data_IF_033148725432
#
_entry.id   IF_033148725432
#
_cell.length_a   1.000
_cell.length_b   1.000
_cell.length_c   1.000
_cell.angle_alpha   90.00
_cell.angle_beta   90.00
_cell.angle_gamma   90.00
#
_symmetry.space_group_name_H-M   'P 1'
#
loop_
_entity.id
_entity.type
_entity.pdbx_description
1 polymer ?
#
# COMPACT_ATOMS: atom_id res chain seq x y z
N UNK A 1 -25.23 -16.96 -3.78
CA UNK A 1 -24.34 -17.72 -3.97
C UNK A 1 -23.77 -17.20 -5.11
N UNK A 2 -24.09 -16.67 -5.97
CA UNK A 2 -23.14 -16.08 -6.89
C UNK A 2 -22.20 -14.69 -6.61
N UNK A 3 -23.68 -13.87 -6.27
CA UNK A 3 -23.57 -12.56 -5.51
C UNK A 3 -22.40 -12.38 -4.56
N UNK A 4 -22.11 -13.54 -3.67
CA UNK A 4 -20.94 -14.00 -2.60
C UNK A 4 -19.62 -14.30 -3.42
N UNK A 5 -19.80 -15.10 -4.57
CA UNK A 5 -18.49 -15.28 -5.34
C UNK A 5 -17.93 -13.79 -5.67
N UNK A 6 -18.87 -13.28 -6.79
CA UNK A 6 -18.20 -12.00 -7.13
C UNK A 6 -17.62 -10.91 -6.09
N UNK A 7 -18.40 -10.69 -4.94
CA UNK A 7 -18.01 -9.97 -3.81
C UNK A 7 -16.49 -10.32 -3.02
N UNK A 8 -15.99 -11.22 -3.13
CA UNK A 8 -15.41 -12.34 -2.85
C UNK A 8 -14.19 -12.39 -4.21
N UNK A 9 -14.36 -12.10 -5.05
CA UNK A 9 -13.29 -12.14 -6.09
C UNK A 9 -12.76 -10.49 -6.34
N UNK A 10 -14.20 -9.71 -6.53
CA UNK A 10 -13.93 -8.23 -6.15
C UNK A 10 -12.40 -7.78 -4.97
N UNK A 11 -13.06 -8.21 -3.71
CA UNK A 11 -12.53 -8.09 -2.87
C UNK A 11 -10.75 -8.53 -3.09
N UNK A 12 -10.57 -9.63 -3.22
CA UNK A 12 -9.45 -10.41 -3.27
C UNK A 12 -8.34 -9.13 -4.41
N UNK A 13 -9.18 -8.83 -5.66
CA UNK A 13 -8.39 -8.14 -6.57
C UNK A 13 -8.17 -6.53 -5.89
N UNK A 14 -8.36 -6.72 -4.82
CA UNK A 14 -8.12 -5.35 -4.38
C UNK A 14 -6.81 -5.17 -3.57
N UNK A 15 -6.40 -6.48 -3.27
CA UNK A 15 -4.89 -6.65 -2.50
C UNK A 15 -4.09 -7.09 -2.99
N UNK A 16 -2.59 -6.64 -3.21
CA UNK A 16 -1.66 -8.14 -3.65
C UNK A 16 -0.69 -7.98 -2.37
N UNK A 17 -0.04 -9.62 -2.26
CA UNK A 17 0.42 -10.43 -2.02
C UNK A 17 2.02 -9.65 -1.55
N UNK A 18 2.25 -9.53 -0.39
CA UNK A 18 3.80 -9.33 -0.05
C UNK A 18 4.85 -9.91 -0.93
N UNK A 19 4.61 -10.86 -0.95
CA UNK A 19 5.80 -12.01 -1.77
C UNK A 19 6.09 -11.50 -3.52
N UNK A 20 4.99 -10.60 -4.11
CA UNK A 20 5.10 -10.20 -5.14
C UNK A 20 5.68 -8.75 -4.83
N UNK A 21 5.55 -8.00 -3.67
CA UNK A 21 6.47 -6.56 -3.51
C UNK A 21 7.64 -6.96 -3.01
N UNK A 22 7.76 -7.82 -2.50
CA UNK A 22 9.13 -8.26 -2.10
C UNK A 22 10.27 -8.67 -3.16
N UNK A 23 9.52 -9.29 -3.61
CA UNK A 23 10.41 -10.10 -5.02
C UNK A 23 10.74 -9.00 -6.20
N UNK A 24 9.81 -8.08 -5.75
CA UNK A 24 10.16 -6.58 -7.05
C UNK A 24 11.15 -5.93 -6.79
N UNK A 25 11.07 -6.07 -5.01
CA UNK A 25 12.40 -4.93 -4.47
C UNK A 25 13.87 -5.79 -4.61
N UNK A 26 13.71 -6.86 -4.46
CA UNK A 26 15.30 -7.56 -4.95
C UNK A 26 15.13 -7.23 -6.37
N UNK A 27 14.74 -7.08 -7.12
CA UNK A 27 14.92 -7.08 -8.63
C UNK A 27 14.84 -5.59 -9.21
N UNK A 28 15.62 -4.99 -8.16
CA UNK A 28 15.40 -3.36 -8.09
C UNK A 28 14.28 -2.44 -8.47
N UNK A 29 13.45 -2.94 -7.82
CA UNK A 29 12.12 -2.25 -7.50
C UNK A 29 11.46 -1.43 -8.70
N UNK A 30 10.96 -2.11 -10.09
CA UNK A 30 10.80 -1.53 -11.48
C UNK A 30 9.62 -1.44 -11.37
N UNK A 31 8.62 -1.85 -10.79
CA UNK A 31 7.17 -2.35 -11.01
C UNK A 31 6.17 -1.47 -10.18
N UNK A 32 6.28 -1.87 -8.89
CA UNK A 32 5.54 -1.40 -7.68
C UNK A 32 6.41 -0.17 -6.58
N UNK A 33 5.45 0.54 -6.34
CA UNK A 33 5.57 1.70 -6.22
C UNK A 33 5.04 1.97 -4.55
N UNK A 34 5.43 1.47 -3.24
CA UNK A 34 4.71 1.23 -2.14
C UNK A 34 4.85 2.80 -1.26
N UNK A 35 3.60 2.89 -1.18
CA UNK A 35 3.18 4.16 -0.13
C UNK A 35 2.48 4.23 1.30
N UNK A 36 3.62 4.64 2.33
CA UNK A 36 3.43 4.29 3.55
C UNK A 36 2.10 5.89 3.49
N UNK A 37 0.47 5.50 3.83
CA UNK A 37 -0.02 6.24 4.39
C UNK A 37 -0.71 6.56 5.23
N UNK A 38 0.02 6.51 6.73
CA UNK A 38 -0.09 6.37 7.90
C UNK A 38 -0.19 7.79 7.91
N UNK A 39 -1.32 8.16 8.92
CA UNK A 39 -1.24 9.49 9.64
C UNK A 39 -0.89 9.92 11.02
N UNK A 40 0.59 9.67 10.85
CA UNK A 40 1.38 9.69 12.16
C UNK A 40 2.59 10.66 12.04
N UNK A 41 3.00 11.33 13.59
CA UNK A 41 4.67 11.74 13.08
C UNK A 41 5.58 10.55 13.38
N UNK A 42 6.70 10.82 12.63
CA UNK A 42 7.85 10.01 12.93
C UNK A 42 8.35 9.25 13.84
N UNK A 43 7.78 10.36 15.34
CA UNK A 43 8.02 9.42 16.48
C UNK A 43 7.29 8.47 16.92
N UNK A 44 6.27 8.52 16.13
CA UNK A 44 4.99 7.44 16.20
C UNK A 44 5.13 6.16 15.22
N UNK A 45 5.40 6.43 14.33
CA UNK A 45 5.90 5.72 12.78
C UNK A 45 7.23 4.69 13.44
N UNK A 46 8.16 5.57 13.99
CA UNK A 46 9.60 4.84 13.65
C UNK A 46 10.26 4.31 12.65
N UNK A 47 9.65 3.48 12.15
CA UNK A 47 10.30 2.27 10.73
C UNK A 47 9.17 2.81 9.89
N UNK A 48 9.52 2.10 8.57
CA UNK A 48 8.63 2.20 7.41
C UNK A 48 9.33 1.03 6.24
N UNK A 49 7.80 0.25 5.83
CA UNK A 49 9.03 -0.56 4.84
C UNK A 49 9.91 -0.01 3.57
N UNK A 50 11.16 -0.77 3.64
CA UNK A 50 12.34 -0.19 2.75
C UNK A 50 11.67 0.34 1.33
N UNK A 51 12.22 1.46 0.87
CA UNK A 51 11.97 2.12 -0.18
C UNK A 51 10.69 3.00 -0.15
N UNK A 52 9.44 2.45 0.48
CA UNK A 52 8.81 3.16 0.67
C UNK A 52 8.22 4.84 0.70
N UNK A 53 7.70 5.41 0.46
CA UNK A 53 7.21 6.81 -0.15
C UNK A 53 6.37 7.12 1.20
N UNK A 54 6.68 7.94 1.83
CA UNK A 54 5.67 8.66 2.98
C UNK A 54 4.52 9.70 2.41
N UNK A 55 3.53 8.81 2.28
CA UNK A 55 2.38 10.22 1.53
C UNK A 55 1.23 9.93 2.75
N UNK A 56 1.15 10.61 3.70
CA UNK A 56 -0.15 10.00 4.59
C UNK A 56 -1.63 10.29 3.64
N UNK A 57 -2.52 9.25 4.44
CA UNK A 57 -3.68 9.45 3.79
C UNK A 57 -4.43 10.50 3.45
N UNK A 58 -4.19 11.63 4.31
CA UNK A 58 -5.09 12.94 4.67
C UNK A 58 -4.15 13.88 3.88
N UNK A 59 -3.23 13.66 2.63
CA UNK A 59 -2.48 14.70 1.64
C UNK A 59 -2.34 13.72 0.43
N UNK A 60 -2.89 12.75 0.36
CA UNK A 60 -2.60 11.63 -0.60
C UNK A 60 -3.48 12.54 -2.08
N UNK A 61 -4.66 13.33 -1.87
CA UNK A 61 -5.39 14.15 -2.75
C UNK A 61 -4.72 15.11 -3.27
N UNK A 62 -3.56 15.88 -2.53
CA UNK A 62 -3.16 16.97 -2.73
C UNK A 62 -1.71 16.74 -3.46
N UNK A 63 -1.58 15.16 -3.69
CA UNK A 63 -0.60 15.01 -4.27
C UNK A 63 -0.36 14.25 -5.35
N UNK A 64 -1.40 13.96 -6.13
CA UNK A 64 -1.95 12.84 -6.60
C UNK A 64 -0.81 13.50 -7.96
N UNK A 65 -0.52 14.50 -8.29
CA UNK A 65 0.40 15.44 -9.46
C UNK A 65 1.66 14.87 -9.76
N UNK A 66 2.47 14.45 -8.13
CA UNK A 66 3.92 13.78 -8.28
C UNK A 66 4.12 12.72 -9.13
N UNK A 67 2.99 11.84 -8.46
CA UNK A 67 2.97 10.52 -9.01
C UNK A 67 2.57 10.33 -10.85
N UNK A 68 3.78 9.37 -10.82
CA UNK A 68 3.65 8.59 -12.11
C UNK A 68 2.74 7.56 -12.68
N UNK A 69 1.91 7.88 -13.22
CA UNK A 69 1.22 6.76 -13.97
C UNK A 69 1.28 5.55 -14.44
N UNK A 70 3.01 5.70 -14.87
CA UNK A 70 3.96 4.43 -14.89
C UNK A 70 4.03 3.41 -13.89
N UNK A 71 3.52 3.14 -12.80
CA UNK A 71 3.77 2.72 -11.87
C UNK A 71 3.11 2.02 -11.34
N UNK A 72 2.81 0.87 -10.71
CA UNK A 72 1.48 0.18 -9.83
C UNK A 72 1.79 0.73 -8.10
N UNK A 73 1.14 1.16 -7.67
CA UNK A 73 1.01 1.81 -6.35
C UNK A 73 0.39 0.90 -5.45
N UNK A 74 1.49 0.47 -4.23
CA UNK A 74 0.59 -0.09 -3.17
C UNK A 74 0.73 0.50 -2.05
N UNK A 75 -0.40 0.63 -1.47
CA UNK A 75 -0.66 1.59 0.52
C UNK A 75 -0.56 0.40 1.17
N UNK A 76 -0.29 0.95 2.20
CA UNK A 76 0.02 0.15 3.59
C UNK A 76 -0.23 0.78 4.41
N UNK A 77 -1.48 0.91 5.87
CA UNK A 77 -1.36 1.28 6.75
C UNK A 77 -1.30 0.29 8.12
N UNK A 78 -1.23 0.55 9.07
CA UNK A 78 -0.61 -0.06 10.13
C UNK A 78 -0.98 -1.81 10.46
N UNK A 79 -2.41 -1.66 10.54
CA UNK A 79 -3.12 -3.10 10.33
C UNK A 79 -3.99 -3.16 8.81
N UNK A 80 -4.53 -4.57 8.65
CA UNK A 80 -5.34 -4.60 7.47
C UNK A 80 -6.46 -4.36 8.31
N UNK A 81 -7.18 -3.75 9.37
CA UNK A 81 -8.24 -3.66 9.94
C UNK A 81 -8.12 -2.34 9.74
N UNK A 82 -7.30 -1.77 9.77
CA UNK A 82 -7.64 0.11 9.73
C UNK A 82 -7.47 0.52 8.31
N UNK A 83 -8.60 1.27 8.30
CA UNK A 83 -9.71 2.38 7.49
C UNK A 83 -8.40 3.01 6.17
N UNK A 84 -6.99 3.92 6.75
CA UNK A 84 -6.53 4.49 5.95
C UNK A 84 -6.23 3.90 4.82
N UNK A 85 -5.76 2.75 4.66
CA UNK A 85 -5.09 1.51 3.28
C UNK A 85 -6.06 2.23 2.34
N UNK A 86 -7.82 1.90 2.83
CA UNK A 86 -9.29 1.75 1.64
C UNK A 86 -8.97 3.23 1.41
N UNK A 87 -9.12 3.60 2.43
CA UNK A 87 -9.29 5.23 1.66
C UNK A 87 -8.20 5.54 0.65
N UNK A 88 -7.09 5.60 1.14
CA UNK A 88 -5.75 5.83 0.18
C UNK A 88 -6.04 5.14 -1.57
N UNK A 89 -5.95 3.60 -1.38
CA UNK A 89 -6.49 2.65 -2.32
C UNK A 89 -7.58 3.68 -3.05
N UNK A 90 -9.15 3.79 -2.26
CA UNK A 90 -9.98 4.57 -3.42
C UNK A 90 -9.84 5.88 -3.84
N UNK A 91 -8.89 6.91 -3.35
CA UNK A 91 -8.74 7.69 -4.38
C UNK A 91 -7.57 7.41 -5.09
N UNK A 92 -6.67 6.55 -5.36
CA UNK A 92 -5.79 5.94 -6.35
C UNK A 92 -7.09 5.30 -7.26
N UNK A 93 -7.55 4.89 -7.65
CA UNK A 93 -8.46 4.25 -8.07
C UNK A 93 -9.19 5.20 -8.75
N UNK A 94 -9.96 6.07 -8.14
CA UNK A 94 -10.84 7.35 -8.72
C UNK A 94 -10.04 8.02 -9.20
N UNK A 95 -8.62 8.30 -9.45
CA UNK A 95 -7.82 9.13 -10.41
C UNK A 95 -7.05 8.51 -11.25
N UNK A 96 -7.59 7.19 -11.38
CA UNK A 96 -7.12 6.39 -12.70
C UNK A 96 -6.00 5.24 -12.64
N UNK A 97 -5.45 5.75 -11.47
CA UNK A 97 -4.10 5.11 -10.94
C UNK A 97 -4.45 3.05 -11.05
N UNK A 98 -3.38 2.48 -11.49
CA UNK A 98 -3.42 1.36 -11.02
C UNK A 98 -2.77 0.97 -9.07
N UNK A 99 -3.40 0.23 -8.59
CA UNK A 99 -2.92 0.38 -7.32
C UNK A 99 -4.14 -0.72 -6.56
N UNK A 100 -3.13 -1.23 -5.61
CA UNK A 100 -3.54 -2.12 -4.81
C UNK A 100 -2.90 -1.69 -3.17
N UNK A 101 -4.03 -2.82 -2.27
CA UNK A 101 -3.59 -2.53 -1.10
C UNK A 101 -2.69 -3.39 -0.49
N UNK A 102 -1.68 -3.79 -0.09
CA UNK A 102 -0.86 -4.70 0.78
C UNK A 102 -1.58 -5.66 1.66
N UNK A 103 -1.48 -7.03 1.20
CA UNK A 103 -1.85 -7.86 2.24
C UNK A 103 -1.64 -8.19 3.62
N UNK A 104 -1.92 -7.74 4.54
CA UNK A 104 -1.13 -8.37 6.10
C UNK A 104 -0.63 -7.01 6.17
N UNK A 105 -0.86 -5.18 5.52
CA UNK A 105 -0.26 -4.33 6.11
C UNK A 105 0.98 -4.27 6.15
N UNK A 106 1.66 -3.19 7.55
CA UNK A 106 2.32 -3.30 7.97
C UNK A 106 2.87 -4.25 9.23
N UNK A 107 1.76 -4.67 9.92
CA UNK A 107 1.68 -5.56 10.47
C UNK A 107 2.18 -6.82 10.19
N UNK A 108 1.40 -7.88 8.92
CA UNK A 108 1.83 -8.25 8.52
C UNK A 108 3.14 -8.64 7.83
N UNK A 109 4.01 -6.96 7.35
CA UNK A 109 5.39 -7.12 6.95
C UNK A 109 6.43 -7.41 7.90
N UNK A 110 6.08 -6.85 9.21
CA UNK A 110 6.86 -6.96 9.96
C UNK A 110 6.63 -8.23 11.05
N UNK A 111 5.94 -8.89 11.05
CA UNK A 111 5.47 -10.42 10.85
C UNK A 111 6.10 -11.27 10.88
N UNK A 112 6.89 -11.26 9.56
CA UNK A 112 7.62 -12.15 8.70
C UNK A 112 8.98 -11.53 8.36
N UNK A 113 9.14 -10.68 9.30
CA UNK A 113 11.07 -9.99 9.60
C UNK A 113 10.94 -9.46 7.99
N UNK A 114 10.52 -8.86 7.15
CA UNK A 114 10.16 -8.38 5.98
C UNK A 114 11.16 -7.09 5.65
N UNK A 115 12.03 -6.61 5.27
CA UNK A 115 13.03 -5.41 5.32
C UNK A 115 11.99 -4.17 5.41
N UNK A 116 12.60 -3.46 6.80
CA UNK A 116 12.21 -1.62 7.18
C UNK A 116 13.56 -1.21 6.81
N UNK A 117 13.34 0.04 6.89
CA UNK A 117 13.98 0.98 7.37
C UNK A 117 13.14 2.17 8.02
N UNK A 118 14.09 3.37 8.78
CA UNK A 118 13.96 4.29 9.46
C UNK A 118 13.03 5.58 9.29
N UNK A 119 11.71 5.91 9.20
CA UNK A 119 11.51 7.27 8.47
C UNK A 119 12.56 8.77 8.72
#
# INVERSE_FOLDING_TARGET
MKKKIELLETYLSLYINHHEVLEDMEKDGNKYKVIDVRNAPKKVKKDKIKNSIEIPAKELKEQLDTLSKDYIYVVYDWTGGTILGKVALLELLKNDFEAYELAGALEGWKGMNLPLEEV
#
